data_IF_360034647082
#
_entry.id   IF_360034647082
#
_cell.length_a   1.000
_cell.length_b   1.000
_cell.length_c   1.000
_cell.angle_alpha   90.00
_cell.angle_beta   90.00
_cell.angle_gamma   90.00
#
_symmetry.space_group_name_H-M   'P 1'
#
loop_
_entity.id
_entity.type
_entity.pdbx_description
1 polymer ?
#
# COMPACT_ATOMS: atom_id res chain seq x y z
N UNK A 1 -11.26 -1.21 7.36
CA UNK A 1 -11.68 -1.18 6.27
C UNK A 1 -11.19 -1.36 5.24
N UNK A 2 -11.64 -1.41 3.95
CA UNK A 2 -11.57 -2.12 2.75
C UNK A 2 -10.87 -1.10 1.62
N UNK A 3 -9.25 -0.98 1.13
CA UNK A 3 -8.64 -0.62 0.47
C UNK A 3 -8.65 -1.67 -0.78
N UNK A 4 -8.68 -0.94 -2.61
CA UNK A 4 -8.66 -1.89 -3.51
C UNK A 4 -7.35 -0.88 -3.91
N UNK A 5 -5.92 -2.11 -3.93
CA UNK A 5 -4.95 -1.87 -4.91
C UNK A 5 -5.05 -1.76 -6.16
N UNK A 6 -4.96 -0.66 -6.69
CA UNK A 6 -4.75 -0.51 -8.06
C UNK A 6 -3.57 -0.31 -8.98
N UNK A 7 -3.01 -1.42 -9.87
CA UNK A 7 -2.24 -1.29 -10.53
C UNK A 7 -2.61 -0.71 -11.79
N UNK A 8 -1.46 0.36 -12.09
CA UNK A 8 -1.83 1.52 -12.85
C UNK A 8 -0.56 1.40 -14.35
N UNK A 9 -0.79 0.89 -15.15
CA UNK A 9 0.17 0.91 -16.36
C UNK A 9 0.55 2.47 -16.92
N UNK A 10 1.60 2.83 -16.56
CA UNK A 10 2.56 3.75 -16.99
C UNK A 10 2.69 4.37 -18.82
N UNK A 11 2.22 3.49 -19.48
CA UNK A 11 2.57 3.35 -20.67
C UNK A 11 1.12 3.37 -21.46
N UNK A 12 1.30 4.49 -22.47
CA UNK A 12 -0.24 4.46 -23.30
C UNK A 12 -0.53 3.21 -23.73
N UNK A 13 0.54 2.84 -24.99
CA UNK A 13 0.34 1.73 -25.44
C UNK A 13 0.37 0.52 -25.47
N UNK A 14 0.95 0.09 -23.21
CA UNK A 14 -0.18 -1.16 -23.33
C UNK A 14 -1.03 -1.02 -22.30
N UNK A 15 -1.57 0.54 -21.84
CA UNK A 15 -3.04 0.39 -21.31
C UNK A 15 -3.93 -0.42 -22.49
N UNK A 16 -3.54 -0.01 -23.89
CA UNK A 16 -4.40 -0.61 -24.91
C UNK A 16 -4.97 -2.10 -24.75
N UNK A 17 -3.78 -2.83 -24.06
CA UNK A 17 -3.50 -4.55 -24.82
C UNK A 17 -3.71 -4.87 -23.00
N UNK A 18 -3.59 -4.65 -21.92
CA UNK A 18 -3.85 -4.53 -20.81
C UNK A 18 -5.02 -3.77 -20.20
N UNK A 19 -6.35 -3.72 -19.78
CA UNK A 19 -7.38 -2.95 -18.86
C UNK A 19 -6.91 -3.78 -18.09
N UNK A 20 -7.11 -2.48 -17.04
CA UNK A 20 -6.78 -2.25 -15.60
C UNK A 20 -8.00 -3.47 -14.99
N UNK A 21 -9.36 -3.49 -15.61
CA UNK A 21 -10.27 -4.56 -14.91
C UNK A 21 -9.57 -5.90 -14.96
N UNK A 22 -8.83 -6.25 -16.45
CA UNK A 22 -8.25 -7.53 -16.45
C UNK A 22 -7.07 -7.66 -15.57
N UNK A 23 -5.94 -6.45 -15.32
CA UNK A 23 -5.38 -6.70 -14.31
C UNK A 23 -5.84 -6.72 -12.95
N UNK A 24 -6.74 -5.81 -12.34
CA UNK A 24 -7.42 -5.87 -10.99
C UNK A 24 -8.23 -7.35 -11.00
N UNK A 25 -8.50 -8.08 -11.96
CA UNK A 25 -9.28 -9.16 -11.43
C UNK A 25 -7.84 -10.83 -11.68
N UNK A 26 -6.75 -10.62 -11.79
CA UNK A 26 -5.73 -11.21 -11.67
C UNK A 26 -5.51 -11.32 -9.86
N UNK A 27 -5.10 -12.40 -9.74
CA UNK A 27 -4.76 -12.64 -8.47
C UNK A 27 -3.59 -14.30 -8.38
N UNK A 28 -2.75 -13.75 -8.97
CA UNK A 28 -1.31 -14.44 -8.80
C UNK A 28 -0.78 -15.41 -7.82
N UNK A 29 -0.34 -15.89 -7.67
CA UNK A 29 0.29 -16.64 -6.27
C UNK A 29 1.53 -16.27 -6.23
N UNK A 30 1.71 -15.34 -4.89
CA UNK A 30 2.96 -14.44 -4.07
C UNK A 30 2.72 -13.39 -4.70
N UNK A 31 1.55 -12.49 -5.56
CA UNK A 31 1.23 -11.25 -4.90
C UNK A 31 0.75 -10.99 -4.03
N UNK A 32 0.54 -9.76 -3.04
CA UNK A 32 -0.33 -9.41 -2.40
C UNK A 32 -1.97 -9.18 -2.70
N UNK A 33 -3.17 -9.57 -2.02
CA UNK A 33 -4.45 -8.97 -2.66
C UNK A 33 -4.93 -8.02 -3.26
N UNK A 34 -5.46 -7.71 -4.14
CA UNK A 34 -6.42 -6.51 -4.63
C UNK A 34 -6.77 -6.30 -3.90
N UNK A 35 -7.66 -6.56 -2.40
CA UNK A 35 -8.13 -6.08 -1.81
C UNK A 35 -7.39 -6.22 -0.24
N UNK A 36 -7.03 -5.07 0.67
CA UNK A 36 -6.50 -5.10 1.37
C UNK A 36 -7.92 -4.46 2.64
N UNK A 37 -7.77 -5.69 3.80
CA UNK A 37 -8.85 -4.92 4.49
C UNK A 37 -8.00 -5.10 5.92
N UNK A 38 -7.90 -3.92 6.47
CA UNK A 38 -7.51 -3.21 7.88
C UNK A 38 -8.50 -3.00 8.94
N UNK A 39 -7.72 -3.00 10.01
CA UNK A 39 -8.41 -2.57 11.42
C UNK A 39 -7.74 -1.59 11.78
N UNK A 40 -8.10 -0.53 12.72
CA UNK A 40 -7.90 0.52 13.44
C UNK A 40 -6.61 -0.73 14.62
N UNK A 41 -5.56 0.16 14.63
CA UNK A 41 -4.54 -0.19 15.63
C UNK A 41 -3.63 -1.81 15.06
N UNK A 42 -4.32 -2.02 13.79
CA UNK A 42 -3.10 -3.17 13.56
C UNK A 42 -1.96 -2.89 13.21
N UNK A 43 -0.70 -3.71 13.07
CA UNK A 43 0.33 -3.50 12.78
C UNK A 43 0.59 -3.80 10.47
N UNK A 44 0.96 -3.07 10.21
CA UNK A 44 1.28 -3.25 9.02
C UNK A 44 2.52 -3.31 8.79
N UNK A 45 3.13 -3.91 7.19
CA UNK A 45 4.40 -3.72 7.00
C UNK A 45 4.35 -3.34 5.19
N UNK A 46 5.28 -2.17 4.63
CA UNK A 46 5.14 -1.30 3.72
C UNK A 46 5.82 -2.45 2.74
N UNK A 47 5.84 -2.40 1.28
CA UNK A 47 5.88 -3.32 0.41
C UNK A 47 6.19 -2.93 -0.40
N UNK A 48 6.98 -1.21 -0.91
CA UNK A 48 7.64 -0.41 -1.58
C UNK A 48 8.38 0.52 -1.30
N UNK A 49 9.38 1.03 -1.66
CA UNK A 49 9.87 2.17 -1.13
C UNK A 49 9.01 3.37 -1.40
N UNK A 50 8.83 4.54 -0.94
CA UNK A 50 8.16 5.47 -0.74
C UNK A 50 9.37 6.89 -0.27
N UNK A 51 9.54 6.88 0.77
CA UNK A 51 10.42 7.87 0.87
C UNK A 51 11.67 7.46 1.93
N UNK A 52 12.66 6.84 1.64
CA UNK A 52 13.99 6.43 1.84
C UNK A 52 14.48 7.51 2.67
N UNK A 53 15.36 7.15 3.38
CA UNK A 53 14.87 6.12 4.20
C UNK A 53 14.48 5.79 5.29
N UNK A 54 13.41 6.50 5.59
CA UNK A 54 12.25 6.37 6.50
C UNK A 54 10.82 5.33 6.45
N UNK A 55 10.76 5.86 4.99
CA UNK A 55 9.48 4.81 4.36
C UNK A 55 9.86 3.92 3.10
N UNK A 56 11.01 2.87 3.76
CA UNK A 56 10.92 1.69 2.95
C UNK A 56 10.44 0.40 3.11
N UNK A 57 10.89 -0.55 1.96
CA UNK A 57 10.43 -1.99 2.12
C UNK A 57 10.84 -2.46 3.41
N UNK A 58 9.41 -3.05 4.19
CA UNK A 58 10.01 -3.41 5.17
C UNK A 58 9.54 -2.61 6.57
N UNK A 59 9.47 -1.58 6.53
CA UNK A 59 9.02 -0.83 7.14
C UNK A 59 8.20 -0.89 8.26
N UNK A 60 7.52 -1.41 9.99
CA UNK A 60 6.67 -1.56 10.30
C UNK A 60 5.73 -0.31 10.82
N UNK A 61 4.30 -0.73 10.68
CA UNK A 61 4.02 0.63 11.20
C UNK A 61 2.66 0.14 11.90
N UNK A 62 2.09 1.16 12.54
CA UNK A 62 0.57 1.09 13.14
C UNK A 62 -0.77 2.04 12.71
N UNK A 63 -1.30 1.17 12.31
CA UNK A 63 -2.84 1.86 11.64
C UNK A 63 -3.39 3.11 12.89
N UNK A 64 -3.32 3.91 12.49
CA UNK A 64 -4.06 5.12 13.22
C UNK A 64 -5.30 5.73 13.26
N UNK A 65 -5.55 5.75 11.42
CA UNK A 65 -6.42 6.25 10.67
C UNK A 65 -6.45 5.78 9.73
N UNK A 66 -7.84 5.48 9.37
CA UNK A 66 -8.56 4.61 7.86
C UNK A 66 -9.43 5.81 7.00
N UNK A 67 -8.85 7.04 5.84
CA UNK A 67 -9.62 7.53 5.44
C UNK A 67 -9.69 7.08 4.57
N UNK A 68 -10.12 7.40 3.19
CA UNK A 68 -10.75 7.16 1.74
C UNK A 68 -9.63 6.31 1.14
N UNK A 69 -8.33 6.87 1.00
CA UNK A 69 -7.40 6.47 0.11
C UNK A 69 -6.08 7.15 0.71
N UNK A 70 -6.41 6.99 1.97
CA UNK A 70 -5.23 7.72 2.78
C UNK A 70 -4.88 6.94 4.51
N UNK A 71 -3.69 6.19 4.29
CA UNK A 71 -3.60 5.59 6.17
C UNK A 71 -3.03 6.26 6.33
N UNK A 72 -3.38 7.20 7.86
CA UNK A 72 -2.49 7.57 9.00
C UNK A 72 -1.80 6.56 9.48
N UNK A 73 -0.72 6.49 9.92
CA UNK A 73 -0.18 5.01 10.59
C UNK A 73 1.29 5.58 10.99
N UNK A 74 1.89 5.35 12.46
CA UNK A 74 2.99 5.40 13.79
C UNK A 74 3.63 4.51 12.86
N UNK A 75 5.20 5.23 12.50
CA UNK A 75 6.13 3.88 12.64
C UNK A 75 6.78 3.42 13.50
N UNK A 76 7.03 1.77 13.60
CA UNK A 76 7.25 1.09 14.65
C UNK A 76 8.78 1.20 14.80
N UNK A 77 9.12 0.94 13.56
CA UNK A 77 10.43 0.51 13.35
C UNK A 77 11.10 1.01 12.06
N UNK A 78 12.78 1.55 11.74
CA UNK A 78 13.11 1.81 11.63
C UNK A 78 13.75 3.29 11.85
N UNK A 79 14.21 4.48 10.89
CA UNK A 79 14.65 5.77 11.07
C UNK A 79 13.79 6.67 11.90
N UNK A 80 12.86 6.68 11.48
CA UNK A 80 10.88 7.30 11.62
C UNK A 80 10.85 6.89 12.97
N UNK A 81 11.16 6.14 13.47
CA UNK A 81 10.44 5.07 14.57
C UNK A 81 9.69 6.34 14.87
N UNK A 82 8.63 6.16 15.51
CA UNK A 82 7.17 7.17 16.81
C UNK A 82 6.59 8.47 15.91
N UNK A 83 7.23 8.83 14.39
CA UNK A 83 6.46 9.84 13.71
C UNK A 83 5.00 9.07 12.97
N UNK A 84 3.95 10.05 13.12
CA UNK A 84 3.26 9.37 12.06
C UNK A 84 2.96 10.06 10.57
N UNK A 85 2.67 8.68 9.62
CA UNK A 85 3.28 9.38 8.43
C UNK A 85 1.17 8.98 8.00
N UNK A 86 1.36 9.38 6.78
CA UNK A 86 0.21 9.16 5.74
C UNK A 86 0.75 8.57 4.51
N UNK A 87 0.00 7.48 4.14
CA UNK A 87 0.40 6.62 3.44
C UNK A 87 -0.80 6.35 2.21
N UNK A 88 -0.59 7.26 0.74
CA UNK A 88 -1.69 6.67 0.03
C UNK A 88 -1.81 5.15 -0.71
#
# INVERSE_FOLDING_TARGET
>A
RCYALVDSLINPTQVMFFQTEFLNSQEPLGLPPHKLSLKLSCPIIRLRNLDPPQLCNGTHLAVEQMLDNILEATIITGKGTGESVFIP
#
